data_IF_675794447910
#
_entry.id   IF_675794447910
#
_cell.length_a   1.000
_cell.length_b   1.000
_cell.length_c   1.000
_cell.angle_alpha   90.00
_cell.angle_beta   90.00
_cell.angle_gamma   90.00
#
_symmetry.space_group_name_H-M   'P 1'
#
loop_
_entity.id
_entity.type
_entity.pdbx_description
1 polymer ?
#
# COMPACT_ATOMS: atom_id res chain seq x y z
N UNK A 1 -56.72 10.39 1.99
CA UNK A 1 -55.54 10.70 1.93
C UNK A 1 -54.67 10.57 3.43
N UNK A 2 -54.83 9.52 4.40
CA UNK A 2 -54.00 9.43 5.13
C UNK A 2 -52.98 8.55 4.83
N UNK A 3 -53.54 7.42 3.49
CA UNK A 3 -52.67 6.29 2.90
C UNK A 3 -51.67 6.79 2.37
N UNK A 4 -52.14 7.79 2.07
CA UNK A 4 -50.80 8.13 0.67
C UNK A 4 -49.74 8.49 1.29
N UNK A 5 -49.89 9.42 3.03
CA UNK A 5 -48.72 10.07 3.25
C UNK A 5 -48.20 8.44 3.90
N UNK A 6 -48.63 7.82 4.26
CA UNK A 6 -47.81 6.70 4.85
C UNK A 6 -46.70 5.36 4.37
N UNK A 7 -47.61 5.58 2.97
CA UNK A 7 -46.15 4.77 1.97
C UNK A 7 -45.41 6.00 1.44
N UNK A 8 -45.45 6.99 1.61
CA UNK A 8 -44.31 8.23 1.16
C UNK A 8 -42.90 8.03 2.28
N UNK A 9 -43.26 7.80 3.30
CA UNK A 9 -42.13 7.75 4.45
C UNK A 9 -41.87 6.41 4.84
N UNK A 10 -42.94 5.47 4.35
CA UNK A 10 -42.18 4.29 4.52
C UNK A 10 -41.21 3.60 3.05
N UNK A 11 -41.39 4.41 2.25
CA UNK A 11 -40.89 4.55 0.87
C UNK A 11 -39.44 5.01 0.91
N UNK A 12 -39.25 5.74 2.12
CA UNK A 12 -38.06 7.27 2.42
C UNK A 12 -37.08 6.19 3.65
N UNK A 13 -38.07 5.42 4.55
CA UNK A 13 -37.49 4.71 5.26
C UNK A 13 -36.61 3.33 4.40
N UNK A 14 -37.03 2.83 3.51
CA UNK A 14 -36.83 0.94 3.43
C UNK A 14 -35.42 1.76 2.59
N UNK A 15 -35.82 3.24 1.49
CA UNK A 15 -34.45 3.66 0.54
C UNK A 15 -33.08 4.14 1.71
N UNK A 16 -33.70 4.84 2.34
CA UNK A 16 -32.36 5.12 3.44
C UNK A 16 -31.72 3.65 4.13
N UNK A 17 -32.45 3.06 4.81
CA UNK A 17 -32.06 1.29 4.84
C UNK A 17 -31.04 0.68 3.76
N UNK A 18 -31.86 0.95 2.78
CA UNK A 18 -30.98 0.08 1.98
C UNK A 18 -29.86 0.70 1.13
N UNK A 19 -29.35 2.17 1.05
CA UNK A 19 -28.64 3.24 1.23
C UNK A 19 -27.62 2.33 1.95
N UNK A 20 -27.82 2.62 3.49
CA UNK A 20 -26.76 2.33 4.78
C UNK A 20 -26.28 0.79 4.56
N UNK A 21 -27.47 0.18 4.28
CA UNK A 21 -26.50 -1.61 4.03
C UNK A 21 -26.17 -1.18 2.83
N UNK A 22 -26.45 -0.81 1.76
CA UNK A 22 -24.90 -0.36 0.69
C UNK A 22 -23.80 0.12 0.95
N UNK A 23 -23.84 1.38 1.47
CA UNK A 23 -23.10 2.20 2.22
C UNK A 23 -22.04 1.21 3.09
N UNK A 24 -22.80 0.30 4.58
CA UNK A 24 -21.85 -0.68 4.50
C UNK A 24 -20.69 -1.70 3.95
N UNK A 25 -21.69 -2.42 3.07
CA UNK A 25 -20.80 -3.11 1.65
C UNK A 25 -19.81 -2.49 1.18
N UNK A 26 -20.28 -1.31 1.01
CA UNK A 26 -18.94 -0.30 0.33
C UNK A 26 -18.10 0.78 1.02
N UNK A 27 -18.04 0.25 2.54
CA UNK A 27 -17.05 0.44 3.06
C UNK A 27 -15.66 0.69 2.77
N UNK A 28 -14.55 1.97 2.39
CA UNK A 28 -13.28 1.79 1.79
C UNK A 28 -12.65 0.74 3.33
N UNK A 29 -12.91 0.91 4.12
CA UNK A 29 -12.38 0.19 5.38
C UNK A 29 -12.00 -1.01 5.12
N UNK A 30 -12.67 -2.20 5.28
CA UNK A 30 -12.15 -3.77 4.62
C UNK A 30 -11.10 -3.94 3.88
N UNK A 31 -11.11 -3.16 2.64
CA UNK A 31 -10.59 -3.20 1.51
C UNK A 31 -8.91 -2.67 2.07
N UNK A 32 -8.94 -1.16 2.95
CA UNK A 32 -7.97 -0.73 3.39
C UNK A 32 -6.90 -1.54 3.86
N UNK A 33 -8.02 -1.98 5.24
CA UNK A 33 -7.55 -3.24 5.90
C UNK A 33 -6.60 -4.22 5.64
N UNK A 34 -7.05 -4.60 4.15
CA UNK A 34 -6.84 -6.09 3.53
C UNK A 34 -5.75 -5.50 3.06
N UNK A 35 -5.31 -4.16 2.27
CA UNK A 35 -4.14 -4.17 2.00
C UNK A 35 -2.98 -3.47 2.62
N UNK A 36 -3.44 -3.27 4.00
CA UNK A 36 -2.48 -2.88 4.80
C UNK A 36 -1.69 -4.52 5.60
N UNK A 37 -2.61 -5.26 5.73
CA UNK A 37 -1.98 -6.62 5.95
C UNK A 37 -1.85 -7.13 4.85
N UNK A 38 -1.61 -7.07 3.53
CA UNK A 38 -1.08 -7.59 2.51
C UNK A 38 0.70 -6.92 2.71
N UNK A 39 0.43 -5.42 2.57
CA UNK A 39 1.76 -4.83 2.57
C UNK A 39 2.80 -5.30 4.01
N UNK A 40 2.22 -5.51 4.89
CA UNK A 40 3.07 -5.91 5.94
C UNK A 40 3.51 -7.16 5.89
N UNK A 41 3.07 -7.78 5.37
CA UNK A 41 3.34 -9.47 5.26
C UNK A 41 4.33 -9.46 4.08
N UNK A 42 3.84 -8.97 2.84
CA UNK A 42 5.18 -8.96 1.80
C UNK A 42 6.11 -7.91 2.34
N UNK A 43 6.49 -7.08 2.85
CA UNK A 43 7.59 -6.14 3.77
C UNK A 43 8.52 -7.14 4.70
N UNK A 44 8.16 -8.33 5.26
CA UNK A 44 8.32 -9.38 6.09
C UNK A 44 9.43 -10.73 5.08
N UNK A 45 8.26 -10.74 4.36
CA UNK A 45 8.88 -11.64 2.93
C UNK A 45 9.96 -11.16 2.24
N UNK A 46 9.45 -9.92 1.96
CA UNK A 46 10.50 -9.00 0.80
C UNK A 46 12.15 -9.28 1.70
N UNK A 47 12.14 -8.90 2.82
CA UNK A 47 13.31 -9.03 3.78
C UNK A 47 14.17 -10.43 3.47
N UNK A 48 13.40 -10.74 3.74
CA UNK A 48 14.06 -12.63 4.09
C UNK A 48 13.84 -13.12 2.65
N UNK A 49 13.82 -12.76 1.13
CA UNK A 49 14.11 -13.20 0.09
C UNK A 49 15.63 -12.04 -0.18
N UNK A 50 16.00 -10.48 0.11
CA UNK A 50 16.57 -10.14 -0.51
C UNK A 50 17.60 -10.36 -0.03
N UNK A 51 17.93 -11.10 2.03
CA UNK A 51 18.94 -11.62 2.14
C UNK A 51 19.69 -13.34 1.49
N UNK A 52 18.31 -14.08 1.06
CA UNK A 52 18.66 -15.39 0.49
C UNK A 52 19.34 -14.73 -1.14
N UNK A 53 18.67 -13.90 -1.77
CA UNK A 53 19.02 -13.72 -2.99
C UNK A 53 20.55 -12.95 -2.68
N UNK A 54 20.88 -12.26 -1.77
CA UNK A 54 22.50 -11.62 -1.54
C UNK A 54 23.38 -12.65 -0.98
N UNK A 55 22.86 -14.12 -0.23
CA UNK A 55 23.71 -14.71 -0.07
C UNK A 55 24.03 -15.72 -1.54
N UNK A 56 23.24 -16.18 -1.94
CA UNK A 56 23.81 -16.46 -3.16
C UNK A 56 23.88 -16.16 -4.36
N UNK A 57 23.77 -14.70 -4.78
CA UNK A 57 24.08 -14.26 -5.43
C UNK A 57 25.46 -13.32 -5.80
N UNK A 58 25.53 -12.35 -4.76
CA UNK A 58 26.19 -11.53 -4.16
C UNK A 58 27.64 -12.04 -3.75
N UNK A 59 27.63 -13.12 -2.82
CA UNK A 59 28.68 -13.99 -2.42
C UNK A 59 28.86 -15.50 -2.76
N UNK A 60 27.93 -15.95 -3.23
CA UNK A 60 28.11 -17.38 -4.16
C UNK A 60 28.25 -18.30 -2.68
N UNK A 61 27.35 -18.59 -1.99
CA UNK A 61 27.21 -19.39 -1.34
C UNK A 61 26.32 -20.56 -1.16
N UNK A 62 26.87 -21.71 -0.52
CA UNK A 62 25.66 -23.50 -1.08
C UNK A 62 25.11 -22.87 -0.22
N UNK A 63 23.40 -23.48 -1.07
CA UNK A 63 22.12 -22.99 -0.36
C UNK A 63 21.77 -23.48 1.56
N UNK A 64 22.46 -24.91 1.45
CA UNK A 64 22.86 -25.16 3.09
C UNK A 64 23.39 -23.79 3.92
N UNK A 65 24.64 -23.42 3.60
CA UNK A 65 25.44 -22.67 4.19
C UNK A 65 24.30 -21.56 4.62
N UNK A 66 23.78 -21.02 3.83
CA UNK A 66 22.82 -20.30 3.81
C UNK A 66 21.47 -20.24 4.72
N UNK A 67 20.76 -21.43 4.85
CA UNK A 67 19.76 -22.10 5.43
C UNK A 67 20.02 -21.86 6.89
N UNK A 68 21.25 -22.30 7.08
CA UNK A 68 21.60 -22.67 8.18
C UNK A 68 22.14 -21.35 9.27
N UNK A 69 22.50 -19.91 8.35
CA UNK A 69 22.41 -18.83 9.36
C UNK A 69 24.31 -18.87 10.13
N UNK A 70 25.06 -19.40 9.47
CA UNK A 70 26.32 -19.51 10.38
C UNK A 70 26.15 -17.60 10.69
N UNK A 71 26.60 -17.91 11.98
CA UNK A 71 27.16 -16.53 12.80
C UNK A 71 28.06 -15.59 12.17
N UNK A 72 29.12 -16.10 10.96
CA UNK A 72 30.18 -15.44 10.65
C UNK A 72 29.43 -15.23 9.26
N UNK A 73 28.50 -15.68 8.56
CA UNK A 73 28.04 -15.61 7.42
C UNK A 73 26.81 -14.53 7.72
N UNK A 74 26.00 -14.45 8.18
CA UNK A 74 25.33 -13.22 8.42
C UNK A 74 26.03 -11.85 8.91
N UNK A 75 26.76 -12.09 9.70
CA UNK A 75 27.56 -11.01 10.04
C UNK A 75 28.44 -9.86 8.39
N UNK A 76 27.70 -10.39 7.78
CA UNK A 76 28.58 -10.03 6.43
C UNK A 76 27.59 -9.51 5.50
N UNK A 77 26.71 -10.55 5.29
CA UNK A 77 25.26 -10.86 4.50
C UNK A 77 24.30 -9.75 4.78
N UNK A 78 24.06 -9.53 5.99
CA UNK A 78 22.99 -8.77 7.10
C UNK A 78 23.13 -7.85 6.59
N UNK A 79 24.43 -6.78 6.92
CA UNK A 79 24.72 -5.52 6.99
C UNK A 79 24.47 -5.02 5.27
N UNK A 80 24.88 -5.79 4.48
CA UNK A 80 24.92 -5.84 3.24
C UNK A 80 23.47 -5.37 2.60
N UNK A 81 22.73 -6.71 3.05
CA UNK A 81 21.62 -6.62 2.57
C UNK A 81 20.55 -5.67 3.58
N UNK A 82 21.12 -5.12 4.86
CA UNK A 82 20.68 -3.93 5.27
C UNK A 82 20.95 -2.91 4.37
N UNK A 83 22.00 -2.45 3.65
CA UNK A 83 22.00 -1.12 3.08
C UNK A 83 21.32 -1.16 1.70
N UNK A 84 20.85 -2.21 1.21
CA UNK A 84 19.81 -2.08 0.22
C UNK A 84 18.45 -2.09 0.25
N UNK A 85 18.18 -2.50 1.72
CA UNK A 85 16.86 -2.15 2.37
C UNK A 85 16.73 -0.45 2.99
N UNK A 86 17.61 -0.29 3.49
CA UNK A 86 17.88 1.21 3.74
C UNK A 86 17.85 2.25 2.66
N UNK A 87 18.69 1.92 1.55
CA UNK A 87 18.38 2.59 0.03
C UNK A 87 17.01 2.68 -0.55
N UNK A 88 16.27 1.44 -0.26
CA UNK A 88 14.75 1.89 -0.45
C UNK A 88 14.05 2.81 0.47
N UNK A 89 14.20 3.01 1.57
CA UNK A 89 13.59 3.39 2.50
C UNK A 89 13.77 4.95 2.47
N UNK A 90 14.92 5.01 2.17
CA UNK A 90 15.44 6.80 1.68
C UNK A 90 14.71 6.91 0.41
N UNK A 91 14.69 6.11 -0.87
CA UNK A 91 13.85 6.92 -1.65
C UNK A 91 12.55 6.64 -1.57
N UNK A 92 11.56 5.84 -0.94
CA UNK A 92 10.39 5.85 -0.03
C UNK A 92 10.06 6.97 0.64
N UNK A 93 10.91 7.80 1.09
CA UNK A 93 10.80 8.95 2.36
C UNK A 93 11.03 10.20 1.41
N UNK A 94 12.21 10.08 0.33
CA UNK A 94 12.16 11.49 -0.65
C UNK A 94 11.69 11.82 -1.52
N UNK A 95 11.27 10.73 -1.90
CA UNK A 95 9.69 10.92 -3.47
C UNK A 95 8.48 11.02 -3.08
N UNK A 96 7.96 10.53 -1.38
CA UNK A 96 6.47 11.06 -1.17
C UNK A 96 6.58 12.43 -0.47
N UNK A 97 7.83 12.82 -0.11
CA UNK A 97 7.71 14.43 0.42
C UNK A 97 7.30 14.82 -0.49
N UNK A 98 8.04 14.76 -1.74
CA UNK A 98 8.26 16.12 -2.73
C UNK A 98 6.48 15.83 -3.41
N UNK A 99 5.71 14.50 -3.64
CA UNK A 99 4.66 14.30 -4.14
C UNK A 99 3.79 14.63 -3.21
N UNK A 100 3.64 14.40 -2.09
CA UNK A 100 2.76 15.10 -0.76
C UNK A 100 2.67 16.29 -0.86
N UNK A 101 3.40 17.16 -1.38
CA UNK A 101 2.95 18.78 -1.45
C UNK A 101 2.28 19.13 -2.46
N UNK A 102 2.28 18.29 -3.68
CA UNK A 102 1.77 18.26 -4.98
C UNK A 102 0.36 17.54 -4.84
N UNK A 103 0.10 16.34 -3.74
CA UNK A 103 -0.95 15.28 -3.54
C UNK A 103 -2.33 16.35 -2.58
N UNK A 104 -1.67 17.34 -1.84
CA UNK A 104 -2.36 18.45 -1.19
C UNK A 104 -3.43 19.08 -2.40
N UNK A 105 -2.72 19.68 -2.89
CA UNK A 105 -3.29 20.66 -3.92
C UNK A 105 -3.84 19.83 -5.32
N UNK A 106 -3.79 18.40 -5.30
CA UNK A 106 -4.44 17.58 -6.32
C UNK A 106 -5.57 16.49 -5.71
N UNK A 107 -5.52 16.65 -4.25
CA UNK A 107 -6.61 16.15 -3.50
C UNK A 107 -7.83 17.22 -3.44
N UNK A 108 -7.86 18.74 -3.66
CA UNK A 108 -9.08 19.33 -4.05
C UNK A 108 -9.40 19.56 -5.18
N UNK A 109 -8.45 18.96 -6.06
CA UNK A 109 -9.03 19.47 -7.59
C UNK A 109 -9.82 18.01 -7.72
N UNK A 110 -9.54 17.23 -7.85
CA UNK A 110 -9.63 15.64 -8.27
C UNK A 110 -10.81 14.58 -7.75
N UNK A 111 -11.07 15.46 -6.19
CA UNK A 111 -11.98 14.80 -5.42
C UNK A 111 -11.12 13.41 -4.87
N UNK A 112 -11.81 12.73 -3.86
CA UNK A 112 -11.28 12.20 -2.24
C UNK A 112 -11.17 10.28 -3.49
N UNK A 113 -12.24 9.90 -4.24
CA UNK A 113 -12.11 8.37 -4.83
C UNK A 113 -10.79 8.35 -5.34
N UNK A 114 -9.96 9.09 -6.20
CA UNK A 114 -8.80 8.94 -7.09
C UNK A 114 -7.47 8.39 -6.65
N UNK A 115 -7.44 9.44 -5.02
CA UNK A 115 -6.31 9.18 -4.76
C UNK A 115 -5.78 7.69 -4.03
N UNK A 116 -6.95 7.34 -3.90
CA UNK A 116 -7.27 5.42 -3.37
C UNK A 116 -6.82 4.87 -4.48
N UNK A 117 -7.42 5.13 -5.72
CA UNK A 117 -7.33 4.62 -6.63
C UNK A 117 -6.25 4.50 -7.50
N UNK A 118 -5.50 5.46 -7.39
CA UNK A 118 -4.07 5.66 -8.05
C UNK A 118 -3.18 5.07 -7.23
N UNK A 119 -3.56 4.95 -5.55
CA UNK A 119 -2.51 4.06 -5.12
C UNK A 119 -1.98 2.35 -4.86
N UNK A 120 -3.78 2.13 -5.15
CA UNK A 120 -3.81 0.61 -6.00
C UNK A 120 -2.99 0.04 -6.68
N UNK A 121 -3.25 0.79 -7.90
CA UNK A 121 -2.65 0.46 -9.22
C UNK A 121 -1.09 0.98 -8.80
N UNK A 122 0.13 1.75 -8.66
CA UNK A 122 0.73 1.36 -8.10
C UNK A 122 1.26 0.54 -7.24
N UNK A 123 0.62 -0.24 -6.15
CA UNK A 123 1.17 -1.38 -5.23
C UNK A 123 0.89 -2.37 -6.34
N UNK A 124 0.20 -2.36 -7.02
CA UNK A 124 -0.42 -3.62 -8.16
C UNK A 124 0.81 -3.75 -9.30
N UNK A 125 1.38 -2.79 -9.77
CA UNK A 125 2.19 -2.25 -10.93
C UNK A 125 3.46 -3.14 -9.84
N UNK A 126 4.26 -2.49 -8.61
CA UNK A 126 5.12 -3.09 -8.55
C UNK A 126 5.12 -4.69 -7.76
N UNK A 127 4.31 -5.11 -7.28
CA UNK A 127 4.13 -6.82 -7.53
C UNK A 127 4.23 -7.22 -8.23
N UNK A 128 3.50 -6.89 -9.29
CA UNK A 128 3.46 -7.82 -10.65
C UNK A 128 5.22 -7.43 -11.07
N UNK A 129 6.02 -6.16 -11.20
CA UNK A 129 7.37 -6.51 -11.86
C UNK A 129 8.07 -7.24 -10.66
N UNK A 130 7.70 -7.28 -9.19
CA UNK A 130 8.51 -7.98 -8.54
C UNK A 130 8.57 -9.53 -8.50
N UNK A 131 7.33 -10.27 -8.95
CA UNK A 131 7.15 -11.69 -9.29
C UNK A 131 7.75 -11.81 -10.70
N UNK A 132 7.48 -10.98 -11.55
CA UNK A 132 8.25 -11.35 -12.98
C UNK A 132 9.54 -11.10 -12.42
N UNK A 133 10.19 -10.23 -11.96
CA UNK A 133 11.59 -10.71 -11.61
C UNK A 133 11.76 -11.96 -10.63
N UNK A 134 11.07 -12.13 -9.67
CA UNK A 134 11.24 -13.70 -8.93
C UNK A 134 11.02 -14.69 -9.52
N UNK A 135 10.25 -14.62 -10.65
CA UNK A 135 10.11 -16.10 -11.77
C UNK A 135 11.19 -16.37 -12.51
N UNK A 136 11.77 -14.86 -13.19
CA UNK A 136 13.42 -15.25 -13.46
C UNK A 136 14.28 -15.64 -12.95
N UNK A 137 14.28 -16.61 -12.69
CA UNK A 137 16.01 -16.88 -12.02
C UNK A 137 17.10 -16.22 -12.98
N UNK A 138 16.88 -15.07 -13.05
CA UNK A 138 17.69 -14.04 -13.57
C UNK A 138 18.76 -13.75 -12.40
N UNK A 139 20.51 -14.23 -12.73
CA UNK A 139 21.71 -13.66 -11.81
C UNK A 139 21.25 -12.45 -11.75
N UNK A 140 20.06 -11.55 -10.97
CA UNK A 140 19.55 -9.90 -10.97
C UNK A 140 20.84 -9.65 -9.82
N UNK A 141 21.52 -8.38 -10.19
CA UNK A 141 22.34 -7.61 -8.97
C UNK A 141 21.34 -7.20 -7.92
N UNK A 142 21.13 -7.44 -6.65
CA UNK A 142 20.13 -6.90 -5.80
C UNK A 142 19.87 -5.51 -6.08
N UNK A 143 20.63 -4.63 -6.98
CA UNK A 143 20.23 -3.71 -7.18
C UNK A 143 19.40 -3.33 -7.97
N UNK A 144 18.85 -4.40 -9.21
CA UNK A 144 17.53 -4.32 -9.83
C UNK A 144 16.31 -4.09 -9.40
N UNK A 145 16.20 -4.44 -7.58
CA UNK A 145 15.08 -4.05 -7.05
C UNK A 145 14.91 -2.92 -6.54
N UNK A 146 16.14 -1.71 -6.76
CA UNK A 146 15.70 -0.38 -6.95
C UNK A 146 14.86 -0.05 -7.90
N UNK A 147 15.20 -0.70 -9.40
CA UNK A 147 14.57 -0.04 -10.22
C UNK A 147 12.90 -0.38 -10.20
N UNK A 148 12.79 -1.42 -9.46
CA UNK A 148 11.00 -1.86 -9.44
C UNK A 148 10.32 -0.87 -8.58
N UNK A 149 11.14 0.01 -8.03
CA UNK A 149 10.83 0.84 -6.57
C UNK A 149 10.44 2.52 -7.43
N UNK A 150 10.80 2.64 -8.65
CA UNK A 150 10.73 4.07 -9.21
C UNK A 150 9.19 4.12 -9.43
N UNK A 151 8.52 3.30 -10.00
CA UNK A 151 7.02 3.89 -10.04
C UNK A 151 6.27 3.61 -9.12
N UNK A 152 6.67 2.36 -8.08
CA UNK A 152 5.73 3.02 -6.58
C UNK A 152 6.37 4.98 -6.57
N UNK A 153 7.69 5.34 -6.29
CA UNK A 153 7.26 6.30 -5.82
C UNK A 153 7.35 7.46 -6.74
N UNK A 154 6.95 7.14 -7.55
CA UNK A 154 5.80 8.26 -8.74
C UNK A 154 4.46 8.27 -8.65
N UNK A 155 4.20 7.17 -8.58
CA UNK A 155 2.89 6.90 -8.47
C UNK A 155 1.72 7.82 -6.50
N UNK A 156 3.01 7.87 -5.83
CA UNK A 156 2.95 8.24 -4.14
C UNK A 156 2.99 7.27 -3.16
N UNK A 157 2.83 6.08 -3.61
CA UNK A 157 3.47 5.10 -2.48
C UNK A 157 2.24 4.66 -1.22
N UNK A 158 2.98 4.63 0.18
CA UNK A 158 2.28 4.65 1.40
C UNK A 158 1.80 6.44 1.88
N UNK A 159 2.84 7.01 1.57
CA UNK A 159 2.00 7.99 1.79
C UNK A 159 1.40 8.87 1.38
N UNK A 160 1.31 8.57 0.25
CA UNK A 160 -0.04 9.58 0.04
C UNK A 160 -1.41 8.26 -0.08
N UNK A 161 -1.44 7.02 0.25
CA UNK A 161 -2.20 6.17 0.57
C UNK A 161 -2.73 6.87 1.66
N UNK A 162 -1.66 6.89 2.95
CA UNK A 162 -1.88 6.95 4.22
C UNK A 162 -2.54 8.86 4.24
N UNK A 163 -2.27 9.76 3.46
CA UNK A 163 -2.80 10.84 3.23
C UNK A 163 -4.58 11.00 2.85
N UNK A 164 -4.64 9.63 1.89
CA UNK A 164 -5.87 9.13 1.53
C UNK A 164 -7.00 8.77 2.52
N UNK A 165 -6.18 8.36 3.59
CA UNK A 165 -7.07 7.60 4.43
C UNK A 165 -7.49 8.54 5.66
N UNK A 166 -6.39 9.25 6.02
CA UNK A 166 -6.62 10.44 7.01
C UNK A 166 -7.57 11.93 6.17
N UNK A 167 -7.80 11.85 5.30
CA UNK A 167 -8.62 12.57 4.47
C UNK A 167 -10.15 12.04 4.68
N UNK A 168 -10.08 10.67 4.31
CA UNK A 168 -11.49 10.36 4.19
C UNK A 168 -11.88 9.85 6.02
N UNK A 169 -11.42 9.38 6.67
CA UNK A 169 -11.81 9.53 7.95
C UNK A 169 -11.93 11.22 8.60
N UNK A 170 -11.71 11.79 8.32
CA UNK A 170 -11.72 13.15 8.88
C UNK A 170 -12.85 13.98 8.27
N UNK A 171 -13.12 13.29 6.98
CA UNK A 171 -14.53 13.79 6.34
C UNK A 171 -15.99 13.23 6.78
N UNK A 172 -15.99 11.74 7.27
CA UNK A 172 -16.93 11.30 7.90
C UNK A 172 -17.08 12.06 9.54
N UNK A 173 -15.96 12.35 10.15
CA UNK A 173 -16.44 13.02 11.41
C UNK A 173 -17.06 14.14 11.44
N UNK A 174 -16.32 15.26 10.12
CA UNK A 174 -17.38 16.77 9.87
C UNK A 174 -18.74 16.41 9.39
N UNK A 175 -19.09 15.35 8.75
CA UNK A 175 -20.31 15.24 8.19
C UNK A 175 -21.30 15.24 9.40
N UNK A 176 -20.68 14.18 10.32
CA UNK A 176 -21.34 13.59 11.85
C UNK A 176 -21.64 15.04 12.15
N UNK A 177 -20.78 15.84 12.43
CA UNK A 177 -20.60 17.43 13.54
C UNK A 177 -21.78 18.04 12.89
N UNK A 178 -22.11 18.12 11.36
CA UNK A 178 -23.86 18.56 10.81
C UNK A 178 -24.73 18.22 10.90
N UNK A 179 -25.02 16.97 10.88
CA UNK A 179 -26.27 16.54 11.51
C UNK A 179 -26.60 16.80 12.91
N UNK A 180 -25.68 16.85 13.86
CA UNK A 180 -25.87 17.11 15.26
C UNK A 180 -26.35 18.39 15.56
N UNK A 181 -26.63 19.65 14.52
CA UNK A 181 -26.51 20.73 14.17
C UNK A 181 -27.96 21.69 13.47
#
# INVERSE_FOLDING_TARGET
MAEVESEDVLVDAETFQRKSLRDRLNCIEPPILLLLFGLNLSATVFSDQVIYHTCTYQFHYNESQCASKNSEISKIVDPYAAKILMSKVVCESVFPALIGLFAGTWSEKYGRKPLMLTSFTGFALIYIIASIIAFVDVPVSPWLYLVSIVPECIVGGNCVFAIGIYSYTTDRWSGFKRVLR
#
